data_IF_458520014082
#
_entry.id   IF_458520014082
#
_cell.length_a   1.000
_cell.length_b   1.000
_cell.length_c   1.000
_cell.angle_alpha   90.00
_cell.angle_beta   90.00
_cell.angle_gamma   90.00
#
_symmetry.space_group_name_H-M   'P 1'
#
loop_
_entity.id
_entity.type
_entity.pdbx_description
1 polymer ?
#
# COMPACT_ATOMS: atom_id res chain seq x y z
N UNK A 1 -27.00 37.10 42.11
CA UNK A 1 -26.25 38.25 41.66
C UNK A 1 -25.11 38.71 42.40
N UNK A 2 -24.25 38.56 42.33
CA UNK A 2 -23.05 39.60 42.74
C UNK A 2 -22.36 39.89 41.85
N UNK A 3 -21.22 40.84 41.52
CA UNK A 3 -20.71 42.14 40.55
C UNK A 3 -19.51 41.59 39.96
N UNK A 4 -19.67 41.27 38.98
CA UNK A 4 -18.18 40.80 38.42
C UNK A 4 -17.40 42.11 38.09
N UNK A 5 -16.32 42.16 38.72
CA UNK A 5 -15.12 42.78 38.43
C UNK A 5 -14.48 42.66 37.07
N UNK A 6 -14.32 44.01 36.37
CA UNK A 6 -13.79 44.25 35.14
C UNK A 6 -12.12 44.36 35.22
N UNK A 7 -11.27 43.63 35.47
CA UNK A 7 -9.83 44.03 35.72
C UNK A 7 -8.88 42.72 35.99
N UNK A 8 -8.93 41.64 35.39
CA UNK A 8 -8.31 40.73 35.69
C UNK A 8 -7.54 40.40 34.17
N UNK A 9 -6.18 40.07 34.13
CA UNK A 9 -6.03 39.23 32.57
C UNK A 9 -6.04 37.84 32.74
N UNK A 10 -6.46 37.20 32.02
CA UNK A 10 -6.82 35.71 31.66
C UNK A 10 -4.70 35.19 31.33
N UNK A 11 -4.78 34.49 32.38
CA UNK A 11 -3.74 33.91 32.52
C UNK A 11 -3.61 32.47 31.10
N UNK A 12 -2.52 32.46 30.45
CA UNK A 12 -2.85 31.70 29.48
C UNK A 12 -2.35 29.82 30.20
N UNK A 13 -3.05 29.32 29.73
CA UNK A 13 -2.69 27.36 30.50
C UNK A 13 -1.64 26.97 30.03
N UNK A 14 -0.73 26.32 31.05
CA UNK A 14 0.48 26.14 30.95
C UNK A 14 0.72 24.94 29.35
N UNK A 15 1.33 24.51 28.62
CA UNK A 15 1.83 23.76 27.45
C UNK A 15 1.77 22.46 28.35
N UNK A 16 0.87 21.47 27.55
CA UNK A 16 1.34 20.12 27.76
C UNK A 16 2.55 19.72 27.66
N UNK A 17 3.77 19.20 28.75
CA UNK A 17 4.74 18.43 28.58
C UNK A 17 4.84 16.94 28.30
N UNK A 18 5.76 17.03 26.75
CA UNK A 18 5.39 15.80 26.14
C UNK A 18 6.46 14.99 26.89
N UNK A 19 6.17 13.79 27.55
CA UNK A 19 6.67 12.56 27.97
C UNK A 19 7.89 12.14 27.30
N UNK A 20 9.27 11.98 28.35
CA UNK A 20 10.62 11.85 27.78
C UNK A 20 10.91 10.34 27.35
N UNK A 21 10.10 9.56 26.78
CA UNK A 21 9.96 8.56 26.19
C UNK A 21 10.74 9.03 24.58
N UNK A 22 10.64 10.68 24.03
CA UNK A 22 11.12 10.20 22.79
C UNK A 22 12.38 11.12 22.47
N UNK A 23 13.79 10.73 23.18
CA UNK A 23 14.68 10.59 22.72
C UNK A 23 15.19 9.39 21.96
N UNK A 24 15.46 9.75 20.54
CA UNK A 24 16.17 8.68 20.03
C UNK A 24 17.54 8.77 20.32
N UNK A 25 17.42 6.98 20.25
CA UNK A 25 19.05 6.66 20.85
C UNK A 25 19.51 6.80 18.97
N UNK A 26 21.48 6.67 19.08
CA UNK A 26 21.35 7.35 18.46
C UNK A 26 21.78 5.90 17.27
N UNK A 27 21.66 6.11 15.92
CA UNK A 27 21.80 4.32 14.97
C UNK A 27 23.66 3.59 16.00
N UNK A 28 23.42 2.43 16.33
CA UNK A 28 24.33 1.77 15.82
C UNK A 28 24.50 1.45 14.67
N UNK A 29 26.23 1.12 14.64
CA UNK A 29 26.66 1.28 13.24
C UNK A 29 27.00 -0.36 12.83
N UNK A 30 26.21 -1.09 11.64
CA UNK A 30 26.13 -1.99 10.62
C UNK A 30 27.91 -2.67 11.07
N UNK A 31 28.26 -3.33 11.00
CA UNK A 31 29.97 -3.93 10.73
C UNK A 31 30.35 -4.23 9.93
N UNK A 32 31.14 -3.64 9.13
CA UNK A 32 31.69 -3.42 7.74
C UNK A 32 32.34 -5.09 7.54
N UNK A 33 31.36 -5.91 6.26
CA UNK A 33 32.39 -6.94 5.68
C UNK A 33 34.10 -5.97 4.84
N UNK A 34 34.78 -6.86 5.74
CA UNK A 34 36.10 -6.35 5.52
C UNK A 34 35.87 -7.43 3.91
N UNK A 35 36.17 -6.61 2.89
CA UNK A 35 36.93 -7.39 1.58
C UNK A 35 38.38 -7.32 1.58
N UNK A 36 39.42 -8.27 1.75
CA UNK A 36 41.01 -8.12 1.65
C UNK A 36 41.47 -7.86 0.10
N UNK A 37 42.07 -6.19 0.06
CA UNK A 37 42.54 -6.47 -1.78
C UNK A 37 43.53 -7.63 -2.15
N UNK A 38 43.52 -8.14 -2.98
CA UNK A 38 44.78 -8.89 -4.02
C UNK A 38 45.17 -8.26 -4.48
N UNK A 39 46.47 -7.53 -4.48
CA UNK A 39 47.34 -6.53 -5.65
C UNK A 39 47.40 -7.68 -6.68
N UNK A 40 47.26 -6.76 -7.92
CA UNK A 40 47.49 -8.00 -9.25
C UNK A 40 47.78 -6.78 -10.56
N UNK A 41 48.78 -5.98 -10.66
CA UNK A 41 48.60 -5.87 -11.62
C UNK A 41 48.55 -6.00 -13.45
N UNK A 42 48.24 -5.57 -14.29
CA UNK A 42 48.99 -5.32 -15.65
C UNK A 42 48.52 -4.06 -16.04
N UNK A 43 49.23 -3.82 -17.39
CA UNK A 43 48.90 -2.55 -17.96
C UNK A 43 47.74 -1.75 -18.95
N UNK A 44 47.51 -0.65 -19.07
CA UNK A 44 46.33 -0.24 -19.92
C UNK A 44 47.26 -0.45 -21.14
N UNK A 45 45.69 -0.03 -21.86
CA UNK A 45 45.46 -0.14 -23.49
C UNK A 45 45.10 0.89 -24.12
N UNK A 46 45.20 1.53 -24.16
CA UNK A 46 45.02 2.88 -24.97
C UNK A 46 44.19 2.73 -26.18
N UNK A 47 42.83 3.74 -26.17
CA UNK A 47 41.89 3.62 -27.60
C UNK A 47 42.00 5.37 -27.49
N UNK A 48 42.49 6.17 -28.04
CA UNK A 48 42.23 7.15 -28.70
C UNK A 48 41.32 7.45 -29.83
N UNK A 49 40.13 8.13 -29.74
CA UNK A 49 39.14 8.45 -31.02
C UNK A 49 39.00 9.89 -31.03
N UNK A 50 38.90 10.73 -31.93
CA UNK A 50 38.31 12.43 -32.34
C UNK A 50 37.67 12.47 -31.32
N UNK A 51 38.18 14.39 -30.80
CA UNK A 51 36.90 14.84 -30.13
C UNK A 51 37.16 15.81 -31.67
N UNK A 52 35.57 16.22 -31.64
CA UNK A 52 34.66 17.46 -32.85
C UNK A 52 34.52 18.04 -32.25
N UNK A 53 34.70 18.79 -31.33
CA UNK A 53 33.90 19.91 -30.50
C UNK A 53 32.98 21.04 -31.60
N UNK A 54 31.60 20.79 -31.26
CA UNK A 54 30.89 21.86 -31.90
C UNK A 54 30.09 22.29 -29.98
N UNK A 55 30.80 23.59 -30.25
CA UNK A 55 30.45 24.31 -29.06
C UNK A 55 29.17 25.01 -29.84
N UNK A 56 28.08 24.06 -28.69
CA UNK A 56 26.52 24.98 -28.91
C UNK A 56 25.96 25.51 -27.66
N UNK A 57 26.12 26.99 -27.80
CA UNK A 57 25.75 27.95 -26.72
C UNK A 57 24.97 27.60 -25.49
N UNK A 58 24.95 28.37 -24.23
CA UNK A 58 24.54 28.11 -22.81
C UNK A 58 22.75 28.17 -23.49
N UNK A 59 22.42 27.16 -22.54
CA UNK A 59 21.06 27.02 -22.11
C UNK A 59 20.72 26.46 -20.79
N UNK A 60 20.04 27.17 -19.99
CA UNK A 60 20.10 27.09 -18.76
C UNK A 60 18.88 25.34 -18.44
N UNK A 61 19.80 24.79 -17.94
CA UNK A 61 18.42 23.10 -18.22
C UNK A 61 17.86 23.23 -16.89
N UNK A 62 16.86 24.04 -16.60
CA UNK A 62 15.49 23.63 -15.50
C UNK A 62 15.37 22.29 -16.48
N UNK A 63 16.02 21.03 -15.43
CA UNK A 63 15.25 19.71 -16.12
C UNK A 63 14.19 19.63 -15.70
N UNK A 64 13.03 20.12 -16.15
CA UNK A 64 11.20 20.08 -15.80
C UNK A 64 11.38 19.10 -14.79
N UNK A 65 10.76 18.49 -13.83
CA UNK A 65 9.91 17.68 -13.17
C UNK A 65 9.24 16.68 -14.17
N UNK A 66 9.47 15.77 -13.96
CA UNK A 66 8.24 14.77 -14.52
C UNK A 66 6.71 14.98 -14.28
N UNK A 67 5.68 15.19 -15.24
CA UNK A 67 4.44 15.66 -15.14
C UNK A 67 3.73 14.04 -15.23
N UNK A 68 2.70 14.67 -15.01
CA UNK A 68 2.00 13.33 -14.56
C UNK A 68 1.21 12.50 -16.32
N UNK A 69 1.68 14.16 -17.28
CA UNK A 69 1.57 13.69 -18.90
C UNK A 69 2.42 12.83 -18.91
N UNK A 70 3.82 13.03 -18.67
CA UNK A 70 4.65 12.17 -18.93
C UNK A 70 5.07 10.41 -18.81
N UNK A 71 4.54 10.72 -17.54
CA UNK A 71 4.26 8.90 -16.66
C UNK A 71 3.01 8.57 -17.90
N UNK A 72 2.47 8.91 -18.30
CA UNK A 72 1.38 8.13 -19.39
C UNK A 72 1.89 7.87 -20.82
N UNK A 73 2.42 9.18 -21.14
CA UNK A 73 3.64 9.12 -22.51
C UNK A 73 4.46 7.64 -22.57
N UNK A 74 5.03 7.69 -21.28
CA UNK A 74 6.04 6.01 -20.73
C UNK A 74 4.70 5.09 -21.17
N UNK A 75 3.65 4.96 -20.82
CA UNK A 75 3.42 3.67 -20.52
C UNK A 75 2.03 3.80 -21.64
N UNK A 76 1.81 4.50 -22.37
CA UNK A 76 1.33 4.45 -24.04
C UNK A 76 2.25 3.99 -24.93
N UNK A 77 3.50 4.53 -24.72
CA UNK A 77 4.45 4.45 -25.69
C UNK A 77 5.36 2.90 -26.05
N UNK A 78 4.67 2.25 -24.72
CA UNK A 78 5.07 1.15 -24.41
C UNK A 78 6.73 1.04 -23.98
N UNK A 79 7.03 2.26 -23.44
CA UNK A 79 8.43 2.73 -22.54
C UNK A 79 8.62 1.69 -21.21
N UNK A 80 7.61 1.77 -20.90
CA UNK A 80 7.21 1.28 -19.87
C UNK A 80 6.30 0.23 -20.05
N UNK A 81 6.74 -1.48 -19.47
CA UNK A 81 6.01 -2.46 -19.70
C UNK A 81 6.03 -3.44 -18.58
N UNK A 82 7.01 -3.12 -17.41
CA UNK A 82 6.66 -3.90 -16.13
C UNK A 82 6.45 -3.13 -14.97
N UNK A 83 5.06 -2.63 -15.07
CA UNK A 83 4.90 -1.93 -14.15
C UNK A 83 4.52 -2.54 -12.55
N UNK A 84 5.38 -2.09 -11.52
CA UNK A 84 4.40 -2.69 -10.42
C UNK A 84 4.21 -1.57 -9.71
N UNK A 85 2.89 -1.87 -8.78
CA UNK A 85 2.08 -1.18 -8.36
C UNK A 85 1.84 -1.43 -6.73
N UNK A 86 1.86 -0.64 -5.49
CA UNK A 86 1.98 -0.73 -4.37
C UNK A 86 0.64 0.27 -4.03
N UNK A 87 -0.27 -0.12 -3.50
CA UNK A 87 -1.63 -0.16 -2.66
C UNK A 87 -1.90 0.03 -1.37
N UNK A 88 -2.64 0.93 -1.31
CA UNK A 88 -2.88 0.89 0.92
C UNK A 88 -4.54 1.17 0.40
N UNK A 89 -5.28 1.26 1.70
CA UNK A 89 -6.64 1.43 2.12
C UNK A 89 -6.86 2.42 1.77
N UNK A 90 -6.27 3.42 0.76
CA UNK A 90 -7.12 4.68 0.19
C UNK A 90 -7.57 4.44 -1.25
N UNK A 91 -7.16 3.15 -1.74
CA UNK A 91 -7.89 2.80 -2.61
C UNK A 91 -9.26 2.18 -2.94
N UNK A 92 -9.62 1.63 -1.75
CA UNK A 92 -10.89 1.23 -1.46
C UNK A 92 -12.08 2.23 -0.72
N UNK A 93 -11.66 3.18 0.09
CA UNK A 93 -12.42 4.36 0.15
C UNK A 93 -13.30 4.90 -0.70
N UNK A 94 -13.52 4.85 -2.09
CA UNK A 94 -14.44 5.07 -2.58
C UNK A 94 -15.64 4.13 -2.77
N UNK A 95 -15.06 2.65 -1.76
CA UNK A 95 -16.07 1.24 -2.30
C UNK A 95 -16.36 1.67 -1.30
N UNK A 96 -16.68 2.67 -0.10
CA UNK A 96 -17.54 2.26 1.42
C UNK A 96 -16.45 2.35 2.22
N UNK A 97 -15.09 1.27 2.42
CA UNK A 97 -14.39 0.64 2.77
C UNK A 97 -13.46 1.93 4.00
N UNK A 98 -13.36 2.16 4.80
CA UNK A 98 -12.90 3.03 5.70
C UNK A 98 -11.25 2.82 5.69
N UNK A 99 -10.51 3.45 5.17
CA UNK A 99 -9.28 3.65 5.86
C UNK A 99 -9.04 2.91 7.17
N UNK A 100 -7.47 2.99 7.59
CA UNK A 100 -7.16 2.85 9.12
C UNK A 100 -6.90 4.42 10.10
N UNK A 101 -6.64 5.14 9.35
CA UNK A 101 -5.91 6.21 10.19
C UNK A 101 -6.76 7.35 9.73
N UNK A 102 -7.64 7.90 8.90
CA UNK A 102 -8.41 9.18 8.69
C UNK A 102 -8.80 9.79 9.79
N UNK A 103 -8.65 10.77 10.40
CA UNK A 103 -9.60 11.45 11.32
C UNK A 103 -10.65 11.56 11.22
N UNK A 104 -11.62 10.61 12.32
CA UNK A 104 -12.91 11.34 12.04
C UNK A 104 -13.23 9.75 11.09
N UNK A 105 -12.94 9.35 10.16
CA UNK A 105 -13.57 8.13 9.22
C UNK A 105 -12.97 7.08 9.64
N UNK A 106 -11.90 6.99 9.91
CA UNK A 106 -11.23 5.80 9.83
C UNK A 106 -11.32 5.06 10.89
N UNK A 107 -11.33 3.88 10.60
CA UNK A 107 -11.42 2.65 11.22
C UNK A 107 -10.74 2.56 13.35
N UNK A 108 -9.79 3.21 13.33
CA UNK A 108 -9.36 3.18 14.49
C UNK A 108 -9.99 4.71 15.30
N UNK A 109 -10.54 5.47 14.60
CA UNK A 109 -11.27 6.34 15.09
C UNK A 109 -13.00 5.48 15.68
N UNK A 110 -13.34 4.60 15.19
CA UNK A 110 -14.41 3.64 15.89
C UNK A 110 -14.36 2.74 16.49
N UNK A 111 -13.18 2.19 16.70
CA UNK A 111 -12.73 1.17 17.36
C UNK A 111 -13.61 1.26 19.15
N UNK A 112 -13.53 2.27 19.23
CA UNK A 112 -13.25 2.81 20.66
C UNK A 112 -14.84 2.05 21.29
N UNK A 113 -15.72 1.01 21.02
CA UNK A 113 -16.69 0.34 21.46
C UNK A 113 -16.39 -1.33 21.64
N UNK A 114 -15.27 -1.38 21.25
CA UNK A 114 -14.66 -3.05 21.14
C UNK A 114 -13.88 -2.86 22.75
N UNK A 115 -13.82 -2.33 23.54
CA UNK A 115 -12.47 -1.95 24.92
C UNK A 115 -11.64 -2.71 24.59
N UNK A 116 -10.74 -2.25 23.77
CA UNK A 116 -9.52 -2.69 23.08
C UNK A 116 -8.30 -1.22 24.13
N UNK A 117 -7.48 -1.79 24.67
CA UNK A 117 -6.59 -1.03 25.86
C UNK A 117 -5.72 -0.18 24.40
N UNK A 118 -5.50 0.30 23.50
CA UNK A 118 -5.39 1.04 22.09
C UNK A 118 -5.63 0.48 20.67
N UNK A 119 -6.05 1.28 19.79
CA UNK A 119 -6.93 0.58 18.21
C UNK A 119 -5.85 -0.62 18.13
N UNK A 120 -4.56 -0.60 17.59
CA UNK A 120 -3.77 -1.31 17.15
C UNK A 120 -4.28 -2.79 17.68
N UNK A 121 -4.36 -3.00 18.57
CA UNK A 121 -4.78 -4.09 19.93
C UNK A 121 -5.10 -5.31 19.29
N UNK A 122 -6.19 -4.70 18.25
CA UNK A 122 -7.26 -6.14 17.66
C UNK A 122 -6.38 -6.38 16.26
N UNK A 123 -5.32 -6.16 16.43
CA UNK A 123 -4.71 -6.59 15.05
C UNK A 123 -3.03 -7.55 15.69
N UNK A 124 -3.31 -7.59 17.02
CA UNK A 124 -2.02 -7.76 17.95
C UNK A 124 -2.38 -9.46 18.25
N UNK A 125 -1.43 -10.30 17.63
CA UNK A 125 -1.91 -11.78 18.34
C UNK A 125 -1.84 -12.06 19.43
N UNK A 126 -1.12 -11.71 20.96
CA UNK A 126 -1.58 -11.82 22.21
C UNK A 126 -2.69 -11.12 22.51
N UNK A 127 -3.51 -10.17 22.05
CA UNK A 127 -5.07 -9.47 22.09
C UNK A 127 -5.95 -10.91 21.72
N UNK A 128 -5.20 -11.24 20.43
CA UNK A 128 -6.11 -11.83 20.01
C UNK A 128 -6.46 -13.74 20.63
N UNK A 129 -5.53 -13.54 20.99
CA UNK A 129 -5.51 -15.39 21.76
C UNK A 129 -5.95 -14.93 22.81
N UNK A 130 -6.22 -14.07 23.72
CA UNK A 130 -6.36 -13.45 24.76
C UNK A 130 -8.37 -13.63 24.38
N UNK A 131 -9.00 -12.28 23.90
CA UNK A 131 -9.87 -12.03 23.30
C UNK A 131 -10.22 -11.91 21.50
N UNK A 132 -10.66 -13.06 20.78
CA UNK A 132 -10.71 -12.67 19.06
C UNK A 132 -12.01 -11.88 18.94
N UNK A 133 -12.53 -12.00 19.62
CA UNK A 133 -14.08 -11.36 19.34
C UNK A 133 -14.34 -10.42 18.99
N UNK A 134 -13.29 -8.75 19.18
CA UNK A 134 -12.96 -8.05 18.70
C UNK A 134 -12.67 -8.07 17.18
N UNK A 135 -11.87 -8.90 16.32
CA UNK A 135 -11.49 -8.53 15.19
C UNK A 135 -12.54 -9.80 14.50
N UNK A 136 -13.10 -10.63 15.22
CA UNK A 136 -14.33 -11.17 14.55
C UNK A 136 -15.03 -10.54 13.78
N UNK A 137 -15.70 -10.14 15.01
CA UNK A 137 -16.49 -8.83 14.41
C UNK A 137 -16.14 -7.90 13.58
N UNK A 138 -14.94 -7.03 13.52
CA UNK A 138 -14.35 -6.62 12.79
C UNK A 138 -14.42 -7.39 10.97
N UNK A 139 -14.07 -8.62 11.08
CA UNK A 139 -14.09 -9.46 10.05
C UNK A 139 -15.22 -9.65 9.15
N UNK A 140 -16.45 -9.46 9.95
CA UNK A 140 -17.55 -9.74 9.44
C UNK A 140 -17.88 -8.06 8.26
N UNK A 141 -17.79 -7.50 8.84
CA UNK A 141 -17.96 -5.97 8.43
C UNK A 141 -16.91 -5.96 6.92
N UNK A 142 -15.89 -6.80 7.19
CA UNK A 142 -14.55 -6.29 6.03
C UNK A 142 -14.68 -7.69 5.04
N UNK A 143 -15.72 -8.58 5.29
CA UNK A 143 -16.05 -9.90 4.16
C UNK A 143 -16.02 -9.54 2.96
N UNK A 144 -15.11 -10.58 2.00
CA UNK A 144 -15.53 -10.40 0.52
C UNK A 144 -17.23 -10.29 0.51
N UNK A 145 -18.10 -9.44 -0.36
CA UNK A 145 -19.33 -9.57 -0.79
C UNK A 145 -20.18 -8.60 -0.18
N UNK A 146 -19.70 -7.19 1.09
CA UNK A 146 -20.54 -6.49 1.25
C UNK A 146 -19.83 -5.21 0.34
N UNK A 147 -18.79 -5.29 -0.38
CA UNK A 147 -18.42 -4.08 -0.81
C UNK A 147 -17.83 -4.90 -2.52
N UNK A 148 -17.85 -3.15 -3.14
CA UNK A 148 -17.60 -3.49 -4.95
C UNK A 148 -16.31 -3.18 -5.36
N UNK A 149 -15.58 -3.82 -5.72
CA UNK A 149 -13.86 -2.71 -6.75
C UNK A 149 -14.57 -1.41 -7.28
N UNK A 150 -13.56 -0.51 -6.97
CA UNK A 150 -14.21 0.85 -7.82
C UNK A 150 -12.90 1.05 -9.32
N UNK A 151 -13.45 2.17 -9.79
CA UNK A 151 -12.61 2.34 -10.90
C UNK A 151 -10.53 2.31 -10.74
N UNK A 152 -10.90 2.82 -9.51
CA UNK A 152 -9.02 2.40 -8.91
C UNK A 152 -8.75 0.93 -9.43
N UNK A 153 -9.38 0.28 -8.71
CA UNK A 153 -9.11 -1.40 -9.12
C UNK A 153 -9.14 -1.50 -10.16
N UNK A 154 -10.37 -1.24 -10.79
CA UNK A 154 -10.33 -1.78 -12.51
C UNK A 154 -9.60 -0.80 -13.50
N UNK A 155 -8.62 0.02 -13.25
CA UNK A 155 -7.55 0.87 -13.91
C UNK A 155 -6.38 -0.60 -13.61
N UNK A 156 -6.22 -1.05 -12.44
CA UNK A 156 -5.04 -1.68 -12.14
C UNK A 156 -5.34 -3.54 -12.79
N UNK A 157 -6.37 -3.73 -12.95
CA UNK A 157 -7.02 -4.91 -14.18
C UNK A 157 -7.08 -4.44 -15.56
N UNK A 158 -7.07 -2.94 -16.02
CA UNK A 158 -6.95 -2.66 -17.45
C UNK A 158 -5.09 -3.08 -17.51
N UNK A 159 -4.52 -2.43 -16.82
CA UNK A 159 -3.25 -1.87 -16.95
C UNK A 159 -2.72 -3.80 -17.28
N UNK A 160 -3.38 -4.42 -16.30
CA UNK A 160 -3.05 -6.25 -16.23
C UNK A 160 -3.42 -6.77 -17.44
N UNK A 161 -4.82 -6.76 -18.13
CA UNK A 161 -5.45 -7.04 -19.52
C UNK A 161 -4.43 -6.74 -20.77
N UNK A 162 -4.14 -5.50 -20.87
CA UNK A 162 -2.77 -4.79 -21.32
C UNK A 162 -1.70 -5.35 -21.26
N UNK A 163 -1.41 -6.15 -20.56
CA UNK A 163 0.04 -7.04 -20.15
C UNK A 163 1.42 -5.99 -19.88
N UNK A 164 0.75 -5.04 -18.91
CA UNK A 164 2.03 -4.03 -18.21
C UNK A 164 2.46 -4.07 -17.37
N UNK A 165 1.41 -4.99 -16.48
CA UNK A 165 1.56 -5.09 -15.14
C UNK A 165 2.60 -6.18 -14.53
N UNK A 166 3.63 -5.57 -13.94
CA UNK A 166 4.72 -7.11 -13.47
C UNK A 166 3.78 -7.24 -11.97
N UNK A 167 3.50 -6.71 -11.44
CA UNK A 167 2.78 -6.98 -10.19
C UNK A 167 2.53 -6.36 -9.33
N UNK A 168 1.16 -6.81 -8.64
CA UNK A 168 0.86 -5.99 -7.46
C UNK A 168 0.69 -5.96 -6.32
N UNK A 169 1.66 -4.97 -5.68
CA UNK A 169 1.75 -5.08 -3.90
C UNK A 169 0.67 -4.41 -3.32
N UNK A 170 -0.40 -5.08 -2.36
CA UNK A 170 -1.48 -4.54 -1.38
C UNK A 170 -1.25 -4.62 -0.12
N UNK A 171 -1.59 -3.43 0.52
CA UNK A 171 -1.80 -3.81 1.90
C UNK A 171 -2.64 -3.65 2.74
N UNK A 172 -4.26 -3.77 1.49
CA UNK A 172 -5.34 -4.45 2.07
C UNK A 172 -5.38 -5.76 2.32
N UNK A 173 -6.48 -5.66 3.15
CA UNK A 173 -7.16 -6.92 3.12
C UNK A 173 -8.47 -7.37 2.76
N UNK A 174 -8.98 -6.31 2.40
CA UNK A 174 -10.39 -6.40 1.91
C UNK A 174 -10.64 -7.36 0.50
N UNK A 175 -9.98 -7.45 -0.35
CA UNK A 175 -9.42 -8.71 -1.33
C UNK A 175 -10.36 -8.12 -2.96
N UNK A 176 -10.82 -6.97 -2.84
CA UNK A 176 -11.33 -6.16 -4.06
C UNK A 176 -10.08 -6.32 -5.21
N UNK A 177 -9.34 -6.30 -5.14
CA UNK A 177 -8.06 -6.61 -6.05
C UNK A 177 -8.25 -8.16 -6.76
N UNK A 178 -8.92 -9.06 -6.21
CA UNK A 178 -9.12 -10.36 -6.70
C UNK A 178 -10.33 -10.23 -7.04
N UNK A 179 -11.67 -9.68 -6.73
CA UNK A 179 -12.63 -9.30 -7.07
C UNK A 179 -12.67 -8.37 -8.69
N UNK A 180 -11.98 -7.80 -8.69
CA UNK A 180 -12.21 -6.75 -9.73
C UNK A 180 -11.36 -7.79 -11.42
N UNK A 181 -10.78 -8.81 -11.05
CA UNK A 181 -10.02 -10.17 -11.47
C UNK A 181 -8.72 -9.74 -12.03
N UNK A 182 -7.56 -9.79 -10.43
CA UNK A 182 -6.00 -9.53 -10.80
C UNK A 182 -5.98 -11.10 -10.64
N UNK A 183 -5.35 -11.70 -11.41
CA UNK A 183 -4.91 -13.52 -11.21
C UNK A 183 -4.22 -13.55 -9.94
N UNK A 184 -4.18 -14.53 -9.07
CA UNK A 184 -3.20 -14.52 -8.03
C UNK A 184 -1.61 -14.81 -7.94
N UNK A 185 -1.22 -14.73 -9.36
CA UNK A 185 0.18 -15.24 -9.96
C UNK A 185 0.72 -14.02 -9.93
N UNK A 186 -0.42 -12.47 -10.71
CA UNK A 186 0.23 -10.79 -10.49
C UNK A 186 -0.22 -10.69 -8.79
N UNK A 187 -0.50 -10.93 -7.91
CA UNK A 187 -1.27 -10.10 -7.01
C UNK A 187 0.06 -10.86 -5.85
N UNK A 188 0.42 -10.19 -4.58
CA UNK A 188 1.29 -9.67 -3.48
C UNK A 188 0.33 -9.18 -2.20
N UNK A 189 -0.52 -9.93 -1.89
CA UNK A 189 -1.57 -9.29 -0.57
C UNK A 189 -0.41 -9.34 0.59
N UNK A 190 0.10 -8.35 0.99
CA UNK A 190 1.28 -8.39 2.08
C UNK A 190 1.08 -8.24 3.19
N UNK A 191 -0.53 -7.74 4.13
CA UNK A 191 -0.73 -7.79 5.08
C UNK A 191 -1.71 -9.08 5.02
N UNK A 192 -1.95 -10.37 3.72
CA UNK A 192 -2.22 -11.45 3.99
C UNK A 192 -4.07 -11.26 3.50
N UNK A 193 -4.93 -12.35 3.32
CA UNK A 193 -6.23 -12.21 3.15
C UNK A 193 -7.27 -12.85 3.94
N UNK A 194 -8.59 -13.07 3.40
CA UNK A 194 -9.83 -13.44 3.89
C UNK A 194 -9.70 -14.40 3.64
N UNK A 195 -9.06 -14.99 2.42
CA UNK A 195 -9.19 -16.26 1.33
C UNK A 195 -8.63 -17.55 2.06
N UNK A 196 -8.34 -17.39 2.90
CA UNK A 196 -7.39 -18.21 3.83
C UNK A 196 -7.61 -18.26 5.01
N UNK A 197 -7.43 -19.38 6.28
CA UNK A 197 -7.30 -19.04 7.52
C UNK A 197 -6.41 -20.30 7.90
N UNK A 198 -5.81 -20.26 9.05
CA UNK A 198 -4.61 -21.18 9.51
C UNK A 198 -5.48 -21.42 11.55
N UNK A 199 -5.47 -22.38 11.75
CA UNK A 199 -5.69 -23.18 13.03
C UNK A 199 -4.94 -22.45 13.75
N UNK A 200 -4.82 -21.74 14.93
CA UNK A 200 -3.77 -21.43 15.79
C UNK A 200 -2.92 -22.18 16.36
N UNK A 201 -3.40 -23.52 16.26
CA UNK A 201 -2.85 -24.54 17.29
C UNK A 201 -2.63 -25.31 16.53
N UNK A 202 -3.13 -26.33 15.48
CA UNK A 202 -2.56 -27.58 14.79
C UNK A 202 -2.02 -26.66 13.43
N UNK A 203 -2.15 -25.50 13.14
CA UNK A 203 -1.25 -24.98 11.90
C UNK A 203 -2.24 -25.54 10.62
N UNK A 204 -3.67 -26.27 10.79
CA UNK A 204 -3.89 -26.78 9.50
C UNK A 204 -4.99 -25.77 8.81
N UNK A 205 -4.19 -25.44 7.77
CA UNK A 205 -5.16 -24.39 6.66
C UNK A 205 -6.50 -25.33 6.48
N UNK A 206 -7.25 -23.67 6.31
CA UNK A 206 -8.52 -23.72 6.12
C UNK A 206 -8.90 -22.88 4.80
N UNK A 207 -9.96 -23.23 3.50
CA UNK A 207 -10.50 -22.40 2.99
C UNK A 207 -11.34 -21.17 4.15
N UNK A 208 -11.08 -19.79 3.37
CA UNK A 208 -11.61 -18.59 4.08
C UNK A 208 -12.87 -19.06 3.83
N UNK A 209 -13.82 -19.49 3.13
CA UNK A 209 -14.86 -19.99 2.93
C UNK A 209 -15.14 -20.56 4.06
N UNK A 210 -14.77 -21.87 4.59
CA UNK A 210 -14.99 -23.15 6.06
C UNK A 210 -15.34 -22.10 6.91
N UNK A 211 -14.77 -20.89 7.05
CA UNK A 211 -15.05 -19.85 8.45
C UNK A 211 -16.10 -18.52 8.10
N UNK A 212 -16.79 -18.49 6.76
CA UNK A 212 -17.34 -17.57 6.45
C UNK A 212 -18.83 -17.73 7.39
N UNK A 213 -19.21 -18.88 7.64
CA UNK A 213 -20.56 -19.15 8.55
C UNK A 213 -20.47 -18.97 9.47
N UNK A 214 -19.38 -19.20 10.50
CA UNK A 214 -18.96 -18.93 12.00
C UNK A 214 -19.36 -17.26 11.69
N UNK A 215 -18.14 -16.81 10.99
CA UNK A 215 -17.76 -15.30 10.91
C UNK A 215 -19.58 -14.47 11.16
N UNK A 216 -19.74 -14.85 10.24
CA UNK A 216 -21.31 -13.91 10.02
C UNK A 216 -22.10 -14.33 10.83
N UNK A 217 -22.43 -15.74 11.43
CA UNK A 217 -23.41 -15.48 12.64
C UNK A 217 -22.63 -15.45 14.07
N UNK A 218 -21.68 -14.19 13.83
CA UNK A 218 -20.93 -13.82 15.37
C UNK A 218 -20.12 -14.99 16.50
N UNK A 219 -19.93 -15.97 15.65
CA UNK A 219 -19.19 -17.32 16.24
C UNK A 219 -17.95 -17.06 16.22
N UNK A 220 -16.72 -17.42 16.81
CA UNK A 220 -15.60 -17.37 16.72
C UNK A 220 -15.41 -18.51 15.99
N UNK A 221 -14.68 -19.02 14.57
CA UNK A 221 -14.41 -20.14 14.22
C UNK A 221 -13.45 -21.12 14.74
N UNK A 222 -13.81 -22.45 14.80
CA UNK A 222 -13.04 -23.07 15.89
C UNK A 222 -12.55 -24.52 14.89
N UNK A 223 -10.94 -25.07 14.74
CA UNK A 223 -10.67 -26.37 14.43
C UNK A 223 -11.53 -27.64 14.94
N UNK A 224 -11.42 -28.18 13.80
CA UNK A 224 -12.76 -29.22 13.77
C UNK A 224 -11.78 -30.24 14.29
N UNK A 225 -10.94 -30.65 14.27
CA UNK A 225 -9.31 -31.20 14.95
C UNK A 225 -9.27 -31.42 16.22
N UNK A 226 -8.79 -29.87 16.62
CA UNK A 226 -8.24 -29.82 17.98
C UNK A 226 -8.73 -28.53 19.05
N UNK A 227 -10.08 -28.11 18.42
CA UNK A 227 -10.95 -27.13 19.04
C UNK A 227 -10.12 -25.87 18.95
N UNK A 228 -8.86 -25.09 18.43
CA UNK A 228 -8.61 -24.29 18.23
C UNK A 228 -8.99 -23.23 17.34
N UNK A 229 -8.87 -21.34 17.89
CA UNK A 229 -9.51 -21.07 17.35
C UNK A 229 -8.81 -20.91 15.73
N UNK A 230 -9.55 -20.62 14.46
CA UNK A 230 -8.98 -20.59 13.24
C UNK A 230 -9.37 -18.95 12.70
N UNK A 231 -7.91 -18.93 12.43
CA UNK A 231 -7.73 -17.45 11.96
C UNK A 231 -7.58 -16.80 10.97
N UNK A 232 -8.09 -16.07 10.90
CA UNK A 232 -7.94 -16.03 8.86
C UNK A 232 -6.43 -15.74 8.57
N UNK A 233 -6.14 -15.57 7.41
CA UNK A 233 -4.27 -15.48 6.96
C UNK A 233 -4.45 -13.83 6.69
N UNK A 234 -4.73 -12.87 7.68
CA UNK A 234 -4.25 -11.78 7.55
C UNK A 234 -3.14 -11.21 8.61
N UNK A 235 -2.19 -10.71 8.44
CA UNK A 235 -0.81 -10.49 9.03
C UNK A 235 -1.58 -9.75 10.61
N UNK A 236 -0.88 -10.37 11.54
CA UNK A 236 -1.12 -9.19 12.99
C UNK A 236 0.37 -8.30 13.05
N UNK A 237 -0.14 -8.19 13.85
CA UNK A 237 1.26 -6.85 13.95
C UNK A 237 2.30 -8.22 15.00
N UNK A 238 3.29 -8.17 14.53
CA UNK A 238 4.65 -8.71 15.08
C UNK A 238 4.59 -10.84 14.33
N UNK A 239 3.51 -10.61 13.22
CA UNK A 239 3.90 -11.89 12.52
C UNK A 239 4.57 -11.63 11.46
N UNK A 240 5.40 -12.70 11.09
CA UNK A 240 6.12 -12.35 9.47
C UNK A 240 4.99 -12.21 8.13
N UNK A 241 5.38 -11.32 7.40
CA UNK A 241 4.75 -11.41 5.97
C UNK A 241 5.04 -12.92 5.10
N UNK A 242 3.78 -12.47 4.17
CA UNK A 242 3.52 -14.02 3.48
C UNK A 242 4.67 -14.05 2.85
N UNK A 243 5.00 -15.90 2.84
CA UNK A 243 5.86 -16.08 1.75
C UNK A 243 6.26 -15.43 0.42
N UNK A 244 4.72 -15.04 -0.13
CA UNK A 244 4.61 -13.86 -1.22
C UNK A 244 4.86 -12.92 -1.75
N UNK A 245 5.25 -12.49 -0.12
CA UNK A 245 6.30 -11.28 -0.03
C UNK A 245 7.74 -10.62 -0.92
N UNK A 246 8.34 -11.89 -0.81
CA UNK A 246 9.72 -12.35 -1.12
C UNK A 246 9.46 -11.99 -2.06
N UNK A 247 8.74 -12.31 -3.31
CA UNK A 247 8.80 -11.80 -4.60
C UNK A 247 9.22 -10.45 -5.19
N UNK A 248 9.82 -9.52 -4.10
CA UNK A 248 9.90 -8.30 -4.16
C UNK A 248 11.56 -8.29 -4.53
N UNK A 249 11.83 -9.05 -3.78
CA UNK A 249 13.66 -9.30 -4.68
C UNK A 249 13.84 -9.11 -6.00
N UNK A 250 12.60 -9.97 -6.86
CA UNK A 250 13.01 -10.26 -8.18
C UNK A 250 12.38 -8.75 -8.91
N UNK A 251 11.13 -8.56 -8.34
CA UNK A 251 10.11 -7.74 -9.16
C UNK A 251 10.90 -6.25 -8.93
N UNK A 252 11.28 -5.33 -7.82
CA UNK A 252 11.54 -4.35 -7.89
C UNK A 252 12.89 -3.77 -8.39
N UNK A 253 13.90 -4.95 -8.70
CA UNK A 253 14.90 -4.40 -9.53
C UNK A 253 14.48 -4.48 -10.82
N UNK A 254 13.47 -5.49 -11.77
CA UNK A 254 13.11 -5.43 -12.78
C UNK A 254 11.86 -4.51 -13.45
N UNK A 255 11.39 -3.64 -12.16
CA UNK A 255 10.67 -2.88 -12.51
C UNK A 255 10.84 -1.28 -13.33
N UNK A 256 9.97 -0.89 -14.47
CA UNK A 256 10.41 0.20 -15.13
C UNK A 256 9.51 1.27 -15.05
N UNK A 257 8.32 1.31 -14.04
CA UNK A 257 7.59 1.91 -13.97
C UNK A 257 7.07 1.56 -11.77
N UNK A 258 6.96 2.64 -11.50
CA UNK A 258 6.20 2.31 -9.84
C UNK A 258 4.75 3.41 -9.85
N UNK A 259 3.88 2.78 -9.56
CA UNK A 259 2.49 3.05 -8.83
C UNK A 259 2.09 3.39 -7.62
N UNK A 260 2.33 4.22 -6.71
CA UNK A 260 2.07 4.31 -5.69
C UNK A 260 0.58 4.95 -5.31
N UNK A 261 -0.57 4.52 -4.79
CA UNK A 261 -1.71 4.46 -4.80
C UNK A 261 -2.59 4.18 -3.20
N UNK A 262 -2.98 5.58 -2.15
CA UNK A 262 -3.79 5.59 -1.63
C UNK A 262 -2.95 4.76 -0.30
N UNK A 263 -2.10 4.86 -0.28
CA UNK A 263 -1.25 4.84 1.24
C UNK A 263 -0.28 6.03 2.39
N UNK A 264 -0.62 5.87 3.21
CA UNK A 264 0.65 6.73 3.77
C UNK A 264 1.91 6.61 4.06
N UNK A 265 1.96 5.01 3.26
CA UNK A 265 3.47 4.66 3.82
C UNK A 265 4.45 4.60 5.02
N UNK A 266 3.55 4.62 6.32
CA UNK A 266 4.03 4.37 7.54
C UNK A 266 4.16 2.77 8.04
N UNK A 267 3.84 1.95 7.56
CA UNK A 267 4.15 0.79 7.73
C UNK A 267 5.54 -0.20 6.84
N UNK A 268 6.12 -0.66 7.77
CA UNK A 268 7.11 -1.34 7.26
C UNK A 268 6.81 -2.99 7.20
N UNK A 269 7.44 -3.60 6.31
CA UNK A 269 8.53 -3.30 5.56
C UNK A 269 7.75 -2.60 4.31
N UNK A 270 6.40 -2.32 3.96
CA UNK A 270 6.12 -1.89 2.82
C UNK A 270 6.39 -0.89 2.40
N UNK A 271 6.64 0.01 2.82
CA UNK A 271 7.19 1.79 2.76
C UNK A 271 8.74 1.18 2.24
N UNK A 272 9.54 0.79 2.65
CA UNK A 272 10.66 0.77 2.47
C UNK A 272 10.66 0.52 1.16
N UNK A 273 9.93 -0.63 0.34
CA UNK A 273 9.86 -0.94 -1.10
C UNK A 273 9.85 -0.02 -1.99
N UNK A 274 9.43 1.12 -1.45
CA UNK A 274 9.43 2.62 -2.49
C UNK A 274 10.83 2.62 -2.61
N UNK A 275 11.19 2.71 -2.43
CA UNK A 275 13.21 2.93 -2.49
C UNK A 275 13.64 1.95 -3.12
N UNK A 276 13.84 0.53 -3.39
CA UNK A 276 13.77 -0.53 -3.83
C UNK A 276 13.78 -0.97 -5.26
N UNK A 277 13.17 0.02 -5.97
CA UNK A 277 12.78 -0.08 -7.43
C UNK A 277 14.72 1.31 -7.68
N UNK A 278 15.12 0.98 -9.28
CA UNK A 278 16.47 1.59 -9.21
C UNK A 278 16.30 3.06 -9.22
N UNK A 279 17.10 3.91 -9.53
CA UNK A 279 17.63 5.19 -9.13
C UNK A 279 16.84 6.24 -10.12
N UNK A 280 16.84 5.36 -11.15
CA UNK A 280 16.45 5.82 -12.84
C UNK A 280 14.68 5.50 -13.57
N UNK A 281 14.20 4.75 -12.90
CA UNK A 281 12.98 4.37 -12.35
C UNK A 281 11.62 5.40 -12.14
N UNK A 282 11.15 5.90 -12.86
CA UNK A 282 9.95 6.97 -12.54
C UNK A 282 8.82 6.40 -11.36
N UNK A 283 8.56 7.14 -10.22
CA UNK A 283 7.45 6.74 -9.53
C UNK A 283 6.42 7.70 -9.38
N UNK A 284 5.51 7.08 -9.33
CA UNK A 284 3.82 8.23 -9.43
C UNK A 284 2.93 7.71 -7.97
N UNK A 285 2.80 9.03 -7.49
CA UNK A 285 1.83 8.56 -6.46
C UNK A 285 0.63 9.40 -6.82
N UNK A 286 -0.46 8.77 -6.37
CA UNK A 286 -1.96 9.26 -6.30
C UNK A 286 -2.01 9.26 -5.33
N UNK A 287 -2.89 10.32 -4.58
CA UNK A 287 -2.65 9.94 -3.30
C UNK A 287 -3.35 11.24 -2.67
N UNK A 288 -3.86 11.38 -1.56
CA UNK A 288 -4.82 12.63 -0.93
C UNK A 288 -3.26 13.30 -0.28
N UNK A 289 -2.28 13.34 0.38
CA UNK A 289 -1.03 13.70 0.63
C UNK A 289 0.53 13.46 0.18
N UNK A 290 1.14 14.28 -0.16
CA UNK A 290 2.17 13.92 -0.20
C UNK A 290 2.87 12.80 1.14
N UNK A 291 3.72 11.43 0.79
CA UNK A 291 3.49 10.81 2.34
C UNK A 291 5.12 9.85 1.64
N UNK A 292 5.60 9.02 2.40
CA UNK A 292 6.49 8.34 1.90
C UNK A 292 7.97 9.01 2.24
N UNK A 293 8.76 8.29 1.97
CA UNK A 293 10.59 8.36 0.54
C UNK A 293 10.03 9.60 -0.24
N UNK A 294 8.66 9.43 -0.72
CA UNK A 294 8.80 10.82 -1.82
C UNK A 294 8.57 11.96 -1.53
N UNK A 295 8.16 12.22 -0.18
CA UNK A 295 8.17 13.59 0.47
C UNK A 295 9.34 14.39 1.48
N UNK A 296 9.65 12.81 2.01
CA UNK A 296 11.55 13.03 2.84
C UNK A 296 12.41 12.87 1.76
N UNK A 297 12.59 11.35 0.71
CA UNK A 297 13.83 11.40 0.21
C UNK A 297 13.21 11.33 -1.35
N UNK A 298 12.97 12.77 -1.84
CA UNK A 298 12.78 12.57 -3.15
C UNK A 298 13.77 12.06 -4.31
N UNK A 299 13.10 11.81 -5.74
CA UNK A 299 13.97 11.29 -6.64
C UNK A 299 13.50 12.70 -7.83
N UNK A 300 14.70 12.45 -8.63
CA UNK A 300 14.47 13.14 -10.02
C UNK A 300 13.88 12.73 -10.98
N UNK A 301 13.20 11.76 -10.65
CA UNK A 301 12.01 11.12 -11.97
C UNK A 301 10.40 11.21 -11.02
N UNK A 302 10.24 11.40 -9.73
CA UNK A 302 8.82 11.35 -8.78
C UNK A 302 8.41 12.51 -9.53
N UNK A 303 6.85 12.02 -9.03
CA UNK A 303 5.59 12.67 -9.75
C UNK A 303 4.89 12.29 -8.79
N UNK A 304 3.61 13.48 -8.36
CA UNK A 304 2.93 13.63 -7.16
C UNK A 304 1.59 13.95 -7.94
N UNK A 305 0.68 13.25 -7.87
CA UNK A 305 -0.65 13.92 -8.24
C UNK A 305 -1.61 13.93 -7.19
N UNK A 306 -1.49 14.86 -6.17
CA UNK A 306 -1.88 14.95 -5.02
C UNK A 306 -3.85 15.38 -5.22
N UNK A 307 -4.59 14.39 -4.55
CA UNK A 307 -6.01 14.57 -4.40
C UNK A 307 -6.85 13.24 -4.56
N UNK A 308 -7.90 13.40 -4.09
CA UNK A 308 -8.89 12.07 -4.72
C UNK A 308 -8.57 11.49 -5.04
N UNK A 309 -8.10 10.01 -4.87
CA UNK A 309 -7.44 9.26 -5.95
C UNK A 309 -8.46 8.06 -7.09
N UNK A 310 -9.76 8.45 -7.14
CA UNK A 310 -10.55 8.42 -8.49
C UNK A 310 -10.13 9.32 -9.20
N UNK A 311 -10.27 11.06 -8.91
CA UNK A 311 -9.97 11.80 -10.20
C UNK A 311 -8.52 11.82 -10.67
N UNK A 312 -7.36 11.19 -9.77
CA UNK A 312 -6.09 10.99 -10.42
C UNK A 312 -6.00 9.81 -10.76
N UNK A 313 -6.78 8.78 -10.59
CA UNK A 313 -6.95 7.42 -12.10
C UNK A 313 -7.82 8.27 -13.21
N UNK A 314 -8.56 8.73 -13.14
CA UNK A 314 -9.36 9.04 -14.24
C UNK A 314 -8.27 9.87 -14.93
N UNK A 315 -7.51 11.06 -14.42
CA UNK A 315 -7.19 11.68 -15.20
C UNK A 315 -6.06 11.09 -15.75
N UNK A 316 -5.02 10.03 -15.46
CA UNK A 316 -3.93 9.25 -15.87
C UNK A 316 -5.08 8.56 -16.78
N UNK A 317 -6.05 7.91 -16.96
CA UNK A 317 -6.96 7.12 -17.89
C UNK A 317 -7.02 8.23 -19.05
N UNK A 318 -7.76 9.37 -18.63
CA UNK A 318 -7.78 10.60 -19.53
C UNK A 318 -6.23 10.27 -20.71
N UNK A 319 -5.29 10.48 -20.38
CA UNK A 319 -4.25 10.85 -20.35
C UNK A 319 -3.38 9.49 -21.79
N UNK A 320 -4.28 8.15 -20.94
CA UNK A 320 -3.40 7.19 -21.33
C UNK A 320 -4.44 7.51 -22.91
N UNK A 321 -5.51 7.53 -23.20
CA UNK A 321 -6.42 7.18 -24.17
C UNK A 321 -7.56 6.24 -23.60
N UNK A 322 -7.15 5.46 -22.16
CA UNK A 322 -8.26 4.26 -21.96
C UNK A 322 -9.88 4.80 -21.63
N UNK A 323 -10.08 6.04 -21.66
CA UNK A 323 -11.25 6.42 -21.12
C UNK A 323 -12.47 5.74 -21.31
N UNK A 324 -12.72 5.40 -22.71
CA UNK A 324 -13.65 4.09 -22.94
C UNK A 324 -13.45 2.74 -22.87
N UNK A 325 -12.65 2.13 -22.72
CA UNK A 325 -12.43 1.12 -22.10
C UNK A 325 -12.63 0.68 -21.09
N UNK A 326 -12.06 1.76 -20.28
CA UNK A 326 -12.55 1.75 -18.33
C UNK A 326 -14.07 1.89 -18.43
N UNK A 327 -14.69 2.83 -18.86
CA UNK A 327 -16.01 2.56 -18.86
C UNK A 327 -16.32 1.03 -19.25
N UNK A 328 -16.36 0.61 -20.23
CA UNK A 328 -16.54 -0.50 -20.51
C UNK A 328 -16.38 -1.86 -19.62
N UNK A 329 -15.09 -1.58 -19.02
CA UNK A 329 -14.57 -2.67 -18.24
C UNK A 329 -15.88 -2.52 -16.63
N UNK A 330 -15.67 -1.38 -16.32
CA UNK A 330 -16.62 -1.02 -14.93
C UNK A 330 -17.96 -1.64 -15.16
N UNK A 331 -18.28 -1.14 -16.44
CA UNK A 331 -19.68 -0.94 -16.81
C UNK A 331 -20.33 -2.74 -16.67
N UNK A 332 -19.90 -3.39 -17.38
CA UNK A 332 -19.56 -4.91 -17.44
C UNK A 332 -19.48 -5.90 -16.58
N UNK A 333 -18.32 -4.95 -15.06
CA UNK A 333 -17.83 -5.89 -14.19
C UNK A 333 -18.79 -5.70 -12.72
N UNK A 334 -19.36 -4.25 -13.33
CA UNK A 334 -20.63 -4.13 -11.95
C UNK A 334 -21.93 -4.41 -12.56
N UNK A 335 -22.18 -4.65 -13.48
CA UNK A 335 -23.29 -5.14 -13.98
C UNK A 335 -23.56 -6.53 -13.31
N UNK A 336 -21.97 -7.61 -13.64
CA UNK A 336 -21.77 -8.94 -13.20
C UNK A 336 -22.33 -9.35 -11.85
N UNK A 337 -22.04 -8.02 -11.14
CA UNK A 337 -21.88 -8.69 -9.44
C UNK A 337 -23.47 -8.06 -9.03
N UNK A 338 -24.08 -6.99 -9.87
CA UNK A 338 -25.68 -7.04 -9.71
C UNK A 338 -26.60 -7.70 -10.52
N UNK A 339 -25.88 -8.79 -10.74
CA UNK A 339 -27.05 -10.09 -11.59
C UNK A 339 -27.85 -11.08 -10.52
N UNK A 340 -28.70 -11.93 -10.72
CA UNK A 340 -29.51 -12.18 -9.94
C UNK A 340 -28.76 -13.90 -8.85
N UNK A 341 -27.58 -14.04 -8.98
CA UNK A 341 -26.97 -15.13 -8.84
C UNK A 341 -26.43 -14.83 -7.31
N UNK A 342 -26.85 -13.53 -6.53
CA UNK A 342 -26.35 -13.51 -5.08
C UNK A 342 -27.66 -14.01 -4.31
#
# INVERSE_FOLDING_TARGET
GEPLDPARPLQRPPRPEVPRAFRRQPRAAAPGFFFSSIKGGRRPISFSVGASSVVGSGGSSDKGKLSLQDVAELIRARACQRVVVMVGAGISTPSGIPDFRSPGSGLYSNLRQYDLPYPEAIFELPFFLHNPKPFFTLAKELYPGNYKPNVTHYFLRLLHDKGLLLRLYTQNIDGLERVSGIPASKLVEAHGTFASATCTVCQRPFPGEDIRADVMADRVPRCPVCTGVVKPDIVFFGEPLPQRFLLHVVDFPMADLLLILGTSLEVEPFASLTEAVRSSVPRLLINRDLVGPLAWHPRSRDVAQLGDVVHGVERLVELLGWTEEMRDLVRRETGKLDGPDK
#
